data_IF_343400928468
#
_entry.id   IF_343400928468
#
_cell.length_a   1.000
_cell.length_b   1.000
_cell.length_c   1.000
_cell.angle_alpha   90.00
_cell.angle_beta   90.00
_cell.angle_gamma   90.00
#
_symmetry.space_group_name_H-M   'P 1'
#
loop_
_entity.id
_entity.type
_entity.pdbx_description
1 polymer ?
#
# COMPACT_ATOMS: atom_id res chain seq x y z
N UNK A 1 12.48 -11.36 16.44
CA UNK A 1 12.17 -12.90 15.65
C UNK A 1 11.56 -12.66 14.27
N UNK A 2 11.87 -13.03 13.24
CA UNK A 2 11.55 -13.21 12.26
C UNK A 2 11.32 -14.61 11.99
N UNK A 3 10.49 -15.15 10.69
CA UNK A 3 10.58 -16.53 10.13
C UNK A 3 11.43 -17.04 9.97
N UNK A 4 12.02 -18.15 9.71
CA UNK A 4 12.58 -18.59 8.91
C UNK A 4 12.83 -18.37 7.52
N UNK A 5 14.19 -18.87 6.60
CA UNK A 5 14.27 -18.25 5.37
C UNK A 5 12.86 -18.96 4.37
N UNK A 6 12.65 -20.58 4.86
CA UNK A 6 12.01 -20.84 4.39
C UNK A 6 10.46 -20.58 4.20
N UNK A 7 10.31 -19.96 4.98
CA UNK A 7 8.65 -19.46 4.87
C UNK A 7 8.79 -17.59 4.39
N UNK A 8 8.49 -17.68 2.92
CA UNK A 8 8.37 -16.75 1.94
C UNK A 8 7.51 -16.21 1.62
N UNK A 9 6.77 -15.34 0.90
CA UNK A 9 5.82 -15.21 -0.35
C UNK A 9 5.95 -15.90 -1.48
N UNK A 10 5.14 -16.63 -1.31
CA UNK A 10 4.64 -17.31 -2.74
C UNK A 10 3.91 -16.16 -3.89
N UNK A 11 5.35 -15.63 -4.29
CA UNK A 11 5.04 -14.49 -5.56
C UNK A 11 3.77 -15.02 -6.49
N UNK A 12 3.89 -16.57 -7.04
CA UNK A 12 2.86 -16.91 -8.42
C UNK A 12 1.56 -16.86 -7.64
N UNK A 13 1.14 -17.71 -6.76
CA UNK A 13 0.19 -17.46 -5.58
C UNK A 13 -0.46 -15.98 -5.52
N UNK A 14 0.18 -15.01 -5.37
CA UNK A 14 -0.03 -13.79 -5.08
C UNK A 14 -0.17 -12.66 -5.99
N UNK A 15 0.33 -12.89 -7.37
CA UNK A 15 0.70 -12.30 -8.67
C UNK A 15 -0.35 -11.30 -8.87
N UNK A 16 -1.90 -11.49 -8.89
CA UNK A 16 -3.10 -11.09 -8.74
C UNK A 16 -3.33 -9.74 -8.28
N UNK A 17 -3.40 -10.20 -6.86
CA UNK A 17 -3.15 -9.33 -5.57
C UNK A 17 -2.21 -8.20 -5.72
N UNK A 18 -0.98 -8.42 -6.13
CA UNK A 18 0.31 -7.63 -6.21
C UNK A 18 0.01 -6.63 -7.34
N UNK A 19 -0.48 -7.09 -8.53
CA UNK A 19 -0.74 -6.53 -9.49
C UNK A 19 -2.38 -5.53 -9.29
N UNK A 20 -3.10 -6.33 -8.59
CA UNK A 20 -3.82 -4.82 -8.69
C UNK A 20 -3.83 -4.28 -7.42
N UNK A 21 -2.85 -3.97 -6.59
CA UNK A 21 -2.16 -3.07 -5.38
C UNK A 21 -1.87 -2.20 -5.92
N UNK A 22 -1.02 -2.58 -6.98
CA UNK A 22 -0.09 -1.56 -7.87
C UNK A 22 -0.71 -0.86 -8.74
N UNK A 23 -1.62 -1.39 -9.71
CA UNK A 23 -2.46 -0.71 -10.81
C UNK A 23 -3.78 0.49 -9.97
N UNK A 24 -3.91 -0.23 -8.85
CA UNK A 24 -4.88 0.44 -8.20
C UNK A 24 -4.18 2.06 -7.01
N UNK A 25 -2.94 1.82 -7.01
CA UNK A 25 -2.59 2.78 -6.56
C UNK A 25 -2.30 4.06 -6.90
N UNK A 26 -1.65 3.29 -8.44
CA UNK A 26 -1.07 4.49 -9.56
C UNK A 26 -2.39 5.25 -10.10
N UNK A 27 -3.07 4.28 -10.12
CA UNK A 27 -4.84 4.62 -10.61
C UNK A 27 -5.15 5.73 -9.75
N UNK A 28 -5.22 5.69 -8.39
CA UNK A 28 -5.46 6.31 -7.34
C UNK A 28 -5.03 7.75 -7.21
N UNK A 29 -3.59 7.84 -7.54
CA UNK A 29 -2.67 8.81 -7.54
C UNK A 29 -2.61 9.32 -8.67
N UNK A 30 -2.89 9.13 -9.87
CA UNK A 30 -3.62 10.01 -11.04
C UNK A 30 -5.00 10.79 -10.59
N UNK A 31 -6.00 9.93 -10.25
CA UNK A 31 -7.02 10.36 -10.13
C UNK A 31 -7.38 11.62 -9.08
N UNK A 32 -6.28 11.55 -7.90
CA UNK A 32 -5.86 12.29 -7.34
C UNK A 32 -5.48 13.96 -8.12
N UNK A 33 -4.56 13.80 -8.82
CA UNK A 33 -3.60 14.65 -8.92
C UNK A 33 -4.74 15.71 -10.27
N UNK A 34 -5.87 14.50 -10.83
CA UNK A 34 -6.90 15.74 -11.68
C UNK A 34 -7.84 16.09 -10.78
N UNK A 35 -8.28 15.45 -9.88
CA UNK A 35 -9.12 16.08 -9.17
C UNK A 35 -8.81 17.17 -8.63
N UNK A 36 -7.35 17.59 -8.37
CA UNK A 36 -7.06 18.88 -7.94
C UNK A 36 -6.95 20.26 -8.86
N UNK A 37 -7.44 20.08 -10.42
CA UNK A 37 -8.08 20.87 -11.97
C UNK A 37 -6.50 21.47 -11.82
N UNK A 38 -5.52 21.38 -11.26
CA UNK A 38 -4.24 22.16 -11.58
C UNK A 38 -4.02 23.28 -10.88
N UNK A 39 -5.28 23.25 -9.49
CA UNK A 39 -4.31 23.12 -8.46
C UNK A 39 -3.65 22.69 -7.45
N UNK A 40 -2.58 23.38 -6.59
CA UNK A 40 -1.78 22.84 -5.42
C UNK A 40 -2.20 22.45 -4.45
N UNK A 41 -2.19 21.50 -4.34
CA UNK A 41 -2.69 20.82 -2.74
C UNK A 41 -2.17 21.27 -1.74
N UNK A 42 -3.18 22.17 -0.89
CA UNK A 42 -2.85 22.20 0.50
C UNK A 42 -2.01 21.35 1.63
N UNK A 43 -0.83 21.99 1.86
CA UNK A 43 0.15 21.08 2.84
C UNK A 43 -0.76 21.36 4.00
N UNK A 44 -0.88 19.87 4.47
CA UNK A 44 -1.59 19.74 5.85
C UNK A 44 -0.88 18.83 7.23
N UNK A 45 -0.47 18.81 8.07
CA UNK A 45 0.32 18.65 9.08
C UNK A 45 2.10 18.49 8.54
N UNK A 46 2.10 19.01 7.62
CA UNK A 46 3.64 19.62 7.18
C UNK A 46 3.87 18.05 6.10
N UNK A 47 2.93 17.91 5.54
CA UNK A 47 2.61 16.68 4.54
C UNK A 47 2.02 17.14 3.13
N UNK A 48 2.81 17.18 1.72
CA UNK A 48 1.79 17.59 1.08
C UNK A 48 0.89 16.49 0.23
N UNK A 49 0.17 16.56 -0.06
CA UNK A 49 -1.17 16.37 -0.88
C UNK A 49 -0.84 14.77 -0.94
N UNK A 50 0.39 14.40 -1.99
CA UNK A 50 0.54 13.01 -2.42
C UNK A 50 1.41 12.15 -1.11
N UNK A 51 1.75 13.01 -0.63
CA UNK A 51 2.38 12.43 0.99
C UNK A 51 1.60 12.13 1.50
N UNK A 52 0.35 12.90 1.81
CA UNK A 52 -0.83 12.18 2.38
C UNK A 52 -1.77 11.08 1.31
N UNK A 53 -1.55 10.78 0.33
CA UNK A 53 -1.86 9.83 -0.23
C UNK A 53 -1.24 8.67 -0.05
N UNK A 54 -0.10 8.76 0.15
CA UNK A 54 1.07 7.37 0.25
C UNK A 54 0.82 7.11 1.72
N UNK A 55 0.34 7.95 3.02
CA UNK A 55 0.06 7.84 4.29
C UNK A 55 -1.17 7.07 4.07
N UNK A 56 -2.41 7.65 3.85
CA UNK A 56 -3.55 7.19 3.40
C UNK A 56 -3.81 5.76 2.94
N UNK A 57 -3.03 5.19 1.77
CA UNK A 57 -2.95 4.07 1.23
C UNK A 57 -2.11 3.16 2.77
N UNK A 58 -0.91 3.76 3.53
CA UNK A 58 -0.14 2.54 4.44
C UNK A 58 -0.65 2.21 5.66
N UNK A 59 -1.73 3.60 5.86
CA UNK A 59 -2.66 3.30 7.22
C UNK A 59 -3.37 2.10 7.00
N UNK A 60 -4.30 1.74 5.43
CA UNK A 60 -4.88 0.86 5.85
C UNK A 60 -4.64 -0.50 5.49
N UNK A 61 -3.57 -0.61 5.38
CA UNK A 61 -2.17 -1.86 5.82
C UNK A 61 -1.95 -1.62 7.06
N UNK A 62 -1.96 -1.20 8.24
CA UNK A 62 -1.95 -1.11 9.59
C UNK A 62 -1.92 -2.21 9.91
N UNK A 63 -1.67 -3.62 10.10
CA UNK A 63 -1.61 -5.15 10.98
C UNK A 63 -0.77 -5.57 11.50
N UNK A 64 -1.13 -6.38 12.03
CA UNK A 64 -0.23 -7.70 12.92
C UNK A 64 -0.82 -8.56 12.99
N UNK A 65 0.19 -9.92 12.91
CA UNK A 65 -0.25 -11.33 12.27
C UNK A 65 0.24 -11.94 13.47
N UNK A 66 -0.07 -13.45 14.28
CA UNK A 66 0.86 -13.81 14.98
C UNK A 66 1.64 -14.80 14.10
N UNK A 67 2.57 -15.66 14.50
CA UNK A 67 3.15 -16.33 13.54
C UNK A 67 2.45 -17.36 12.77
N UNK A 68 1.60 -18.35 13.30
CA UNK A 68 0.87 -19.27 12.56
C UNK A 68 -0.15 -18.30 11.62
N UNK A 69 -0.81 -17.18 11.69
CA UNK A 69 -1.34 -16.80 10.50
C UNK A 69 -0.72 -16.36 9.60
N UNK A 70 0.56 -15.76 10.04
CA UNK A 70 1.16 -14.94 8.66
C UNK A 70 2.19 -16.25 8.08
N UNK A 71 2.60 -17.47 8.12
CA UNK A 71 2.91 -18.52 8.17
C UNK A 71 1.80 -19.02 7.32
N UNK A 72 0.80 -19.07 7.41
CA UNK A 72 -1.05 -19.78 6.53
C UNK A 72 -1.10 -18.82 5.29
N UNK A 73 -0.38 -17.72 5.17
CA UNK A 73 -0.46 -16.52 4.04
C UNK A 73 0.52 -16.41 3.23
N UNK A 74 1.57 -17.03 3.64
CA UNK A 74 2.59 -17.13 2.73
C UNK A 74 2.86 -18.72 1.50
#
# INVERSE_FOLDING_TARGET
>A
RGLEASHHVNGAFTVGENIGDLGGLSIALLAYRLSLKGQEAPVIDGLTGEQRVFYGWAQVWRTKSREAEAIRRL
#
